data_IF_647313665001
#
_entry.id   IF_647313665001
#
_cell.length_a   1.000
_cell.length_b   1.000
_cell.length_c   1.000
_cell.angle_alpha   90.00
_cell.angle_beta   90.00
_cell.angle_gamma   90.00
#
_symmetry.space_group_name_H-M   'P 1'
#
loop_
_entity.id
_entity.type
_entity.pdbx_description
1 polymer ?
#
# COMPACT_ATOMS: atom_id res chain seq x y z
N UNK A 1 -30.82 32.85 0.63
CA UNK A 1 -31.57 31.70 0.86
C UNK A 1 -30.80 30.82 1.73
N UNK A 2 -29.23 30.79 2.15
CA UNK A 2 -28.72 30.11 2.68
C UNK A 2 -28.65 30.88 3.73
N UNK A 3 -28.16 32.23 3.99
CA UNK A 3 -28.20 32.73 5.27
C UNK A 3 -29.38 33.03 6.18
N UNK A 4 -30.78 32.19 5.63
CA UNK A 4 -31.64 32.32 6.75
C UNK A 4 -32.18 31.21 7.58
N UNK A 5 -30.94 29.79 7.33
CA UNK A 5 -31.09 28.49 8.56
C UNK A 5 -29.81 28.50 8.74
N UNK A 6 -28.86 28.72 8.98
CA UNK A 6 -27.26 28.43 9.42
C UNK A 6 -27.34 26.71 10.14
N UNK A 7 -28.31 26.44 10.68
CA UNK A 7 -28.78 24.85 11.07
C UNK A 7 -28.65 24.19 10.36
N UNK A 8 -29.00 24.62 9.36
CA UNK A 8 -29.56 23.20 8.53
C UNK A 8 -27.76 23.24 7.56
N UNK A 9 -27.38 24.65 7.70
CA UNK A 9 -25.53 24.06 7.07
C UNK A 9 -25.02 23.54 7.61
N UNK A 10 -24.88 23.58 8.84
CA UNK A 10 -24.25 22.52 9.75
C UNK A 10 -24.60 21.13 10.06
N UNK A 11 -25.64 20.97 9.87
CA UNK A 11 -26.00 19.36 9.91
C UNK A 11 -25.38 19.10 8.31
N UNK A 12 -25.95 19.53 7.46
CA UNK A 12 -25.41 19.14 6.07
C UNK A 12 -24.05 18.91 6.38
N UNK A 13 -22.93 20.02 6.67
CA UNK A 13 -21.64 19.81 6.88
C UNK A 13 -21.65 18.38 7.90
N UNK A 14 -21.70 18.23 9.13
CA UNK A 14 -21.53 17.22 10.38
C UNK A 14 -21.74 15.80 9.24
N UNK A 15 -23.23 15.92 8.12
CA UNK A 15 -23.21 14.47 7.19
C UNK A 15 -21.97 14.11 6.27
N UNK A 16 -21.50 15.73 5.46
CA UNK A 16 -20.18 15.52 4.45
C UNK A 16 -19.45 14.65 5.16
N UNK A 17 -18.94 15.41 6.50
CA UNK A 17 -17.86 15.05 7.26
C UNK A 17 -17.59 13.23 7.87
N UNK A 18 -19.06 13.08 8.32
CA UNK A 18 -19.30 11.47 8.96
C UNK A 18 -18.76 10.75 7.76
N UNK A 19 -19.29 10.97 6.69
CA UNK A 19 -19.18 10.02 5.42
C UNK A 19 -18.21 10.20 4.88
N UNK A 20 -17.15 11.03 4.57
CA UNK A 20 -16.01 11.49 3.87
C UNK A 20 -14.89 10.54 5.31
N UNK A 21 -15.41 10.61 6.68
CA UNK A 21 -14.71 9.76 7.68
C UNK A 21 -14.94 8.13 6.93
N UNK A 22 -15.84 8.01 6.97
CA UNK A 22 -16.75 6.15 6.72
C UNK A 22 -15.64 6.18 5.70
N UNK A 23 -15.77 6.51 5.05
CA UNK A 23 -15.24 6.42 3.33
C UNK A 23 -13.26 6.44 3.83
N UNK A 24 -13.25 7.09 4.22
CA UNK A 24 -11.51 7.20 4.63
C UNK A 24 -11.10 5.45 5.48
N UNK A 25 -11.94 5.26 6.68
CA UNK A 25 -12.24 4.47 7.32
C UNK A 25 -12.47 2.61 6.16
N UNK A 26 -12.59 2.79 5.39
CA UNK A 26 -13.26 1.63 4.50
C UNK A 26 -11.83 1.54 3.66
N UNK A 27 -11.34 2.58 2.83
CA UNK A 27 -10.16 2.69 2.37
C UNK A 27 -8.91 2.59 2.97
N UNK A 28 -9.01 2.59 4.83
CA UNK A 28 -7.56 2.00 5.35
C UNK A 28 -7.67 0.72 5.54
N UNK A 29 -8.74 0.34 5.32
CA UNK A 29 -9.01 -1.51 5.74
C UNK A 29 -8.97 -2.18 4.72
N UNK A 30 -9.56 -1.61 3.57
CA UNK A 30 -9.50 -2.36 2.39
C UNK A 30 -7.29 -1.94 1.82
N UNK A 31 -6.92 -1.16 2.05
CA UNK A 31 -5.26 -0.61 2.35
C UNK A 31 -4.41 -1.69 3.32
N UNK A 32 -4.88 -1.79 4.30
CA UNK A 32 -4.72 -3.15 5.22
C UNK A 32 -4.35 -4.30 4.53
N UNK A 33 -5.39 -4.77 4.39
CA UNK A 33 -5.89 -5.81 3.44
C UNK A 33 -4.59 -6.38 2.25
N UNK A 34 -4.75 -5.13 1.30
CA UNK A 34 -3.71 -5.09 0.10
C UNK A 34 -1.84 -4.99 0.70
N UNK A 35 -1.72 -4.07 1.58
CA UNK A 35 -0.88 -4.37 2.17
C UNK A 35 -0.22 -5.72 2.70
N UNK A 36 -0.87 -6.11 3.40
CA UNK A 36 -0.68 -7.90 4.14
C UNK A 36 -0.01 -8.61 2.54
N UNK A 37 -1.04 -8.68 1.60
CA UNK A 37 -0.93 -9.31 0.18
C UNK A 37 0.76 -8.74 -0.36
N UNK A 38 0.74 -7.84 -0.54
CA UNK A 38 1.92 -7.30 -1.49
C UNK A 38 3.34 -7.77 -0.55
N UNK A 39 3.22 -7.46 0.69
CA UNK A 39 4.21 -7.51 1.29
C UNK A 39 4.58 -9.34 1.89
N UNK A 40 3.51 -9.78 2.18
CA UNK A 40 3.44 -11.70 2.12
C UNK A 40 4.23 -12.11 0.73
N UNK A 41 3.45 -12.04 -0.69
CA UNK A 41 4.16 -11.99 -1.84
C UNK A 41 5.30 -11.55 -2.49
N UNK A 42 5.96 -10.26 -1.48
CA UNK A 42 7.41 -9.95 -1.66
C UNK A 42 8.47 -10.81 -0.99
N UNK A 43 8.03 -11.11 0.31
CA UNK A 43 8.06 -12.21 0.64
C UNK A 43 8.82 -13.55 0.89
N UNK A 44 7.69 -14.22 -0.04
CA UNK A 44 7.19 -15.29 -0.91
C UNK A 44 8.44 -15.20 -2.02
N UNK A 45 8.50 -14.55 -2.63
CA UNK A 45 9.09 -14.14 -3.64
C UNK A 45 10.77 -14.45 -3.45
N UNK A 46 11.28 -13.15 -2.76
CA UNK A 46 12.43 -13.11 -2.04
C UNK A 46 12.80 -14.95 -1.15
N UNK A 47 12.36 -15.13 -0.83
CA UNK A 47 12.53 -16.87 -0.18
C UNK A 47 12.73 -17.59 -1.50
N UNK A 48 12.09 -18.10 -2.51
CA UNK A 48 12.46 -18.52 -3.84
C UNK A 48 13.42 -18.28 -4.28
N UNK A 49 13.74 -17.22 -4.53
CA UNK A 49 15.31 -16.41 -5.39
C UNK A 49 16.90 -16.51 -4.34
N UNK A 50 16.50 -16.86 -2.85
CA UNK A 50 17.31 -16.24 -2.15
C UNK A 50 17.94 -18.21 -2.35
N UNK A 51 19.46 -17.81 -3.00
CA UNK A 51 20.44 -19.38 -3.40
C UNK A 51 20.70 -19.71 -2.27
N UNK A 52 20.73 -20.94 -1.96
CA UNK A 52 21.68 -21.65 -0.51
C UNK A 52 22.73 -21.21 -0.41
N UNK A 53 23.86 -20.61 -1.18
CA UNK A 53 24.96 -20.09 -1.58
C UNK A 53 25.53 -18.71 -0.42
N UNK A 54 24.59 -17.84 -0.56
CA UNK A 54 24.05 -16.13 -0.31
C UNK A 54 24.28 -16.18 0.96
N UNK A 55 24.61 -16.89 2.31
CA UNK A 55 25.01 -16.90 3.37
C UNK A 55 24.90 -15.47 4.19
N UNK A 56 25.74 -14.67 3.46
CA UNK A 56 26.41 -13.16 3.98
C UNK A 56 25.81 -11.91 3.05
N UNK A 57 24.77 -12.10 2.07
CA UNK A 57 23.93 -10.90 1.34
C UNK A 57 22.78 -11.16 1.59
N UNK A 58 22.12 -10.13 2.71
CA UNK A 58 20.73 -9.37 2.70
C UNK A 58 20.24 -8.68 1.86
N UNK A 59 19.19 -9.29 1.64
CA UNK A 59 17.85 -8.65 0.84
C UNK A 59 18.47 -8.46 -1.00
N UNK A 60 18.68 -9.02 -1.48
CA UNK A 60 19.01 -9.39 -2.97
C UNK A 60 17.82 -8.36 -3.90
N UNK A 61 18.25 -7.45 -4.23
CA UNK A 61 16.71 -6.16 -4.96
C UNK A 61 15.93 -7.07 -6.01
N UNK A 62 14.56 -6.83 -5.64
CA UNK A 62 13.63 -7.46 -6.83
C UNK A 62 13.13 -6.59 -8.18
N UNK A 63 13.68 -7.03 -8.56
CA UNK A 63 13.55 -6.52 -10.13
C UNK A 63 12.00 -7.29 -10.28
N UNK A 64 10.83 -6.83 -9.89
CA UNK A 64 9.38 -7.25 -9.82
C UNK A 64 9.17 -5.26 -10.45
N UNK A 65 8.10 -5.96 -11.50
CA UNK A 65 7.13 -4.39 -12.35
C UNK A 65 5.89 -4.51 -11.03
N UNK A 66 5.09 -3.47 -11.02
CA UNK A 66 4.47 -3.15 -10.20
C UNK A 66 3.17 -3.81 -11.05
N UNK A 67 2.95 -3.97 -12.16
CA UNK A 67 2.38 -5.14 -12.72
C UNK A 67 2.70 -6.35 -12.66
N UNK A 68 3.93 -6.53 -12.43
CA UNK A 68 4.11 -8.63 -12.28
C UNK A 68 3.39 -8.38 -10.45
N UNK A 69 3.58 -7.55 -9.67
CA UNK A 69 2.99 -7.60 -8.41
C UNK A 69 1.21 -7.55 -8.43
N UNK A 70 0.73 -7.08 -9.41
CA UNK A 70 -0.90 -6.71 -9.68
C UNK A 70 -1.07 -8.31 -9.27
N UNK A 71 -0.55 -8.83 -10.48
CA UNK A 71 -0.40 -10.57 -11.23
C UNK A 71 -0.51 -11.36 -9.60
N UNK A 72 0.86 -11.11 -9.22
CA UNK A 72 1.19 -12.02 -8.27
C UNK A 72 0.58 -12.06 -6.87
N UNK A 73 -0.98 -10.82 -6.71
CA UNK A 73 -1.63 -10.44 -5.63
C UNK A 73 -2.94 -10.44 -5.71
N UNK A 74 -3.62 -10.50 -6.96
CA UNK A 74 -4.83 -10.25 -7.35
C UNK A 74 -5.18 -9.18 -7.56
N UNK A 75 -4.08 -7.93 -7.50
CA UNK A 75 -4.69 -6.55 -7.10
C UNK A 75 -4.77 -5.77 -8.14
N UNK A 76 -5.14 -4.80 -8.80
CA UNK A 76 -4.80 -3.38 -9.50
C UNK A 76 -3.54 -3.01 -9.45
N UNK A 77 -2.82 -2.64 -10.38
CA UNK A 77 -1.22 -1.83 -10.45
C UNK A 77 -1.62 -0.89 -9.70
N UNK A 78 -2.64 0.23 -9.98
CA UNK A 78 -2.72 1.16 -8.95
C UNK A 78 -2.64 0.94 -7.95
N UNK A 79 -3.86 0.15 -6.92
CA UNK A 79 -3.65 -0.36 -5.91
C UNK A 79 -2.13 -0.86 -5.07
N UNK A 80 -1.38 -1.43 -6.02
CA UNK A 80 0.31 -1.86 -5.71
C UNK A 80 0.96 -1.34 -5.94
N UNK A 81 0.67 0.11 -7.39
CA UNK A 81 1.47 1.66 -6.52
C UNK A 81 1.35 1.84 -5.29
N UNK A 82 0.02 2.41 -4.95
CA UNK A 82 -0.36 2.88 -3.75
C UNK A 82 0.70 2.18 -2.44
N UNK A 83 -0.35 1.11 -2.18
CA UNK A 83 0.63 0.14 -1.01
C UNK A 83 2.28 0.33 -0.67
N UNK A 84 3.11 -0.36 -2.37
CA UNK A 84 4.40 0.25 -2.24
C UNK A 84 5.06 1.71 -1.64
N UNK A 85 4.28 2.33 -2.37
CA UNK A 85 4.21 3.88 -1.24
C UNK A 85 4.39 3.65 -0.20
N UNK A 86 3.20 3.13 0.88
CA UNK A 86 2.93 3.45 2.22
C UNK A 86 3.70 2.42 2.96
N UNK A 87 4.50 1.07 2.35
CA UNK A 87 5.19 0.21 2.76
C UNK A 87 6.78 0.98 2.40
N UNK A 88 6.91 2.01 1.66
CA UNK A 88 8.11 2.44 1.83
C UNK A 88 7.99 3.74 3.20
N UNK A 89 6.83 4.46 3.11
CA UNK A 89 6.64 5.23 4.43
C UNK A 89 6.68 4.86 5.93
N UNK A 90 6.29 3.12 5.75
CA UNK A 90 6.39 2.66 6.86
C UNK A 90 8.04 1.98 7.31
N UNK A 91 8.41 1.95 6.38
CA UNK A 91 10.14 1.55 6.46
C UNK A 91 9.97 -0.33 6.36
N UNK A 92 9.27 -0.39 5.63
CA UNK A 92 8.84 -2.11 5.55
C UNK A 92 10.07 -2.46 3.98
N UNK A 93 9.83 -1.35 3.05
CA UNK A 93 10.99 -1.83 1.83
C UNK A 93 11.72 -0.41 1.25
N UNK A 94 12.23 -0.49 0.61
CA UNK A 94 13.32 0.46 0.08
C UNK A 94 12.97 0.08 -1.30
N UNK A 95 13.50 1.45 -2.36
CA UNK A 95 13.75 1.36 -3.74
C UNK A 95 15.29 1.77 -3.58
N UNK A 96 16.04 0.64 -4.51
CA UNK A 96 17.23 1.04 -4.98
C UNK A 96 17.24 1.98 -6.28
N UNK A 97 18.70 2.62 -6.79
CA UNK A 97 18.74 3.42 -7.34
C UNK A 97 18.41 3.28 -8.95
N UNK A 98 18.02 1.83 -8.89
CA UNK A 98 17.83 0.96 -10.94
C UNK A 98 16.64 0.81 -10.17
N UNK A 99 15.41 1.78 -9.37
CA UNK A 99 13.91 0.80 -8.88
C UNK A 99 13.42 -0.86 -8.70
N UNK A 100 14.42 -1.13 -8.12
CA UNK A 100 14.23 -2.67 -7.44
C UNK A 100 13.74 -2.56 -5.98
N UNK A 101 12.85 -3.33 -5.92
CA UNK A 101 12.66 -2.90 -4.22
C UNK A 101 13.71 -3.71 -3.54
N UNK A 102 13.69 -3.34 -2.47
CA UNK A 102 13.97 -3.96 -1.16
C UNK A 102 13.53 -4.08 -0.11
N UNK A 103 13.43 -5.61 0.48
CA UNK A 103 12.83 -5.81 1.48
C UNK A 103 13.61 -4.95 3.23
N UNK A 104 13.01 -4.34 3.67
CA UNK A 104 13.88 -3.87 4.77
C UNK A 104 13.09 -5.07 6.22
N UNK A 105 14.26 -5.05 7.38
CA UNK A 105 13.70 -6.07 8.25
C UNK A 105 13.61 -5.32 9.54
#
# INVERSE_FOLDING_TARGET
MIAAHPEVLVRLLKKLSARLHDYEQKLRLDMSSAKEKVLGELKRYTKKKRNPFSMFKTDAPLALTHEKIAELTGLNRVTVTRTLKLLKLQGDIDVDEHGRIVLLR
#
